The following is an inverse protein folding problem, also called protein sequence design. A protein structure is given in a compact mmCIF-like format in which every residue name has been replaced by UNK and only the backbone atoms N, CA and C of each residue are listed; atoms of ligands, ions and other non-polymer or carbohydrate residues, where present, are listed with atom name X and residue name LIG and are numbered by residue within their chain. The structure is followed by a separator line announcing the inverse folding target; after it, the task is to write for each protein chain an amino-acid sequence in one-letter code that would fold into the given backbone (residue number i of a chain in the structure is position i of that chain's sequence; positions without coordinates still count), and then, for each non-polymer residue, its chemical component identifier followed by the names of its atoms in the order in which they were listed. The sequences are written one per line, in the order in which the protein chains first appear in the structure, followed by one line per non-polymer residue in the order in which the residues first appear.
data_IF_158586389804
#
_entry.id   IF_158586389804
#
_cell.length_a   1.000
_cell.length_b   1.000
_cell.length_c   1.000
_cell.angle_alpha   90.00
_cell.angle_beta   90.00
_cell.angle_gamma   90.00
#
_symmetry.space_group_name_H-M   'P 1'
#
loop_
_entity.id
_entity.type
_entity.pdbx_description
1 polymer ?
#
# COMPACT_ATOMS: atom_id res chain seq x y z
N UNK A 1 38.27 27.63 -10.44
CA UNK A 1 37.64 27.42 -11.57
C UNK A 1 36.13 27.23 -11.68
N UNK A 2 35.10 28.10 -12.44
CA UNK A 2 33.58 27.89 -12.18
C UNK A 2 33.40 26.51 -13.15
N UNK A 3 32.66 25.66 -12.69
CA UNK A 3 32.62 24.29 -13.07
C UNK A 3 30.90 24.79 -14.06
N UNK A 4 30.97 24.55 -15.29
CA UNK A 4 29.50 24.56 -15.73
C UNK A 4 28.58 23.57 -15.06
N UNK A 5 28.67 23.10 -14.27
CA UNK A 5 28.08 22.03 -13.90
C UNK A 5 26.85 22.84 -13.41
N UNK A 6 25.28 21.82 -13.93
CA UNK A 6 24.33 22.34 -13.46
C UNK A 6 24.34 22.22 -12.03
N UNK A 7 23.29 22.74 -11.67
CA UNK A 7 22.71 22.70 -9.95
C UNK A 7 20.97 22.73 -9.95
N UNK A 8 20.45 22.37 -9.04
CA UNK A 8 19.49 22.39 -8.77
C UNK A 8 18.31 22.34 -7.17
N UNK A 9 18.25 23.18 -6.96
CA UNK A 9 18.17 23.37 -5.20
C UNK A 9 16.11 23.55 -5.08
N UNK A 10 16.23 22.44 -4.10
CA UNK A 10 14.69 22.04 -3.64
C UNK A 10 14.84 22.73 -2.38
N UNK A 11 13.88 23.15 -1.58
CA UNK A 11 13.58 23.30 -0.36
C UNK A 11 12.38 22.80 0.22
N UNK A 12 12.62 21.10 0.38
CA UNK A 12 11.50 20.43 0.96
C UNK A 12 11.08 21.01 2.20
N UNK A 13 9.67 20.56 2.66
CA UNK A 13 8.67 19.99 3.61
C UNK A 13 9.22 19.05 4.12
N UNK A 14 8.29 18.55 4.84
CA UNK A 14 8.62 17.36 5.93
C UNK A 14 8.58 15.79 4.69
N UNK A 15 9.30 15.28 4.70
CA UNK A 15 9.17 14.32 3.37
C UNK A 15 9.02 13.16 4.16
N UNK A 16 7.58 12.18 3.81
CA UNK A 16 7.23 10.93 4.18
C UNK A 16 7.06 9.79 2.90
N UNK A 17 6.98 8.47 3.85
CA UNK A 17 6.83 7.48 2.61
C UNK A 17 7.31 6.26 3.12
N UNK A 18 6.98 5.45 2.86
CA UNK A 18 7.54 4.04 2.84
C UNK A 18 9.27 4.29 3.27
N UNK A 19 9.64 2.78 4.40
CA UNK A 19 10.64 2.50 4.78
C UNK A 19 11.59 3.23 5.85
N UNK A 20 10.90 4.67 5.89
CA UNK A 20 11.44 5.61 7.11
C UNK A 20 11.56 5.40 8.16
N UNK A 21 12.98 5.17 8.86
CA UNK A 21 13.22 5.03 9.92
C UNK A 21 12.05 5.48 11.40
N UNK A 22 11.53 4.27 12.18
CA UNK A 22 10.76 5.04 12.93
C UNK A 22 10.94 5.74 14.53
N UNK A 23 10.72 6.46 14.84
CA UNK A 23 10.89 6.95 16.23
C UNK A 23 12.08 7.70 16.22
N UNK A 24 12.33 8.46 14.79
CA UNK A 24 14.02 9.24 14.85
C UNK A 24 13.19 10.44 14.16
N UNK A 25 13.19 10.76 12.32
CA UNK A 25 13.49 12.07 11.89
C UNK A 25 11.64 12.38 11.66
N UNK A 26 10.84 11.34 11.29
CA UNK A 26 9.55 11.70 11.04
C UNK A 26 8.43 11.18 11.91
N UNK A 27 7.51 12.03 12.32
CA UNK A 27 6.25 12.14 13.04
C UNK A 27 5.60 11.30 12.78
N UNK A 28 5.38 10.80 11.44
CA UNK A 28 4.48 10.18 9.91
C UNK A 28 4.96 8.65 10.18
N UNK A 29 6.04 8.76 9.98
CA UNK A 29 6.96 6.90 10.10
C UNK A 29 6.98 6.70 11.76
N UNK A 30 6.93 7.60 12.56
CA UNK A 30 6.19 6.81 13.97
C UNK A 30 5.41 6.46 14.40
N UNK A 31 4.01 7.38 13.78
CA UNK A 31 2.65 7.13 14.27
C UNK A 31 2.14 5.62 13.18
N UNK A 32 2.89 5.42 12.26
CA UNK A 32 2.84 4.52 11.38
C UNK A 32 2.77 3.36 11.88
N UNK A 33 4.10 3.26 12.50
CA UNK A 33 4.54 1.90 12.97
C UNK A 33 4.14 1.96 14.43
N UNK A 34 3.75 2.71 15.16
CA UNK A 34 3.21 2.80 16.79
C UNK A 34 1.43 2.11 16.40
N UNK A 35 1.07 2.87 16.04
CA UNK A 35 -0.44 2.30 15.58
C UNK A 35 -0.75 0.71 14.90
N UNK A 36 0.21 0.53 13.89
CA UNK A 36 0.58 -0.91 13.44
C UNK A 36 0.99 -2.13 14.36
N UNK A 37 2.00 -1.42 15.46
CA UNK A 37 1.93 -2.52 16.81
C UNK A 37 0.90 -2.75 17.69
N UNK A 38 0.05 -1.54 17.77
CA UNK A 38 -0.76 -1.05 18.77
C UNK A 38 -0.62 -0.63 20.25
N UNK A 39 0.71 0.58 19.56
CA UNK A 39 1.56 0.99 20.35
C UNK A 39 1.20 2.44 20.88
N UNK A 40 0.60 3.11 22.17
CA UNK A 40 0.07 4.87 21.80
C UNK A 40 1.04 5.34 21.22
N UNK A 41 0.49 6.39 20.51
CA UNK A 41 0.74 7.66 20.36
C UNK A 41 0.72 8.85 21.20
N UNK A 42 1.83 9.62 21.35
CA UNK A 42 1.82 11.01 21.98
C UNK A 42 1.59 11.92 20.80
N UNK A 43 0.00 13.25 20.61
CA UNK A 43 0.36 14.45 20.04
C UNK A 43 0.10 15.37 20.93
N UNK A 44 1.49 16.49 20.99
CA UNK A 44 1.59 17.34 21.88
C UNK A 44 0.91 18.51 21.67
N UNK A 45 0.18 18.62 19.76
CA UNK A 45 -1.01 19.70 19.33
C UNK A 45 -0.99 18.86 18.12
N UNK A 46 -2.53 18.40 18.18
CA UNK A 46 -3.50 17.86 17.08
C UNK A 46 -3.65 19.06 16.20
N UNK A 47 -3.94 20.28 16.11
CA UNK A 47 -4.10 21.42 15.62
C UNK A 47 -3.19 21.85 14.89
N UNK A 48 -1.35 21.81 14.70
CA UNK A 48 -1.04 22.01 14.26
C UNK A 48 -0.67 21.68 12.99
N UNK A 49 -0.74 22.36 12.04
CA UNK A 49 -0.45 22.45 10.93
C UNK A 49 0.73 22.12 10.16
N UNK A 50 1.35 21.04 9.62
CA UNK A 50 2.18 20.73 9.15
C UNK A 50 2.26 20.60 6.99
N UNK A 51 3.63 20.65 6.71
CA UNK A 51 3.38 20.92 5.26
C UNK A 51 4.35 19.30 5.07
N UNK A 52 3.83 18.57 3.79
CA UNK A 52 4.43 17.22 3.76
C UNK A 52 4.87 17.07 1.97
N UNK A 53 5.71 16.42 1.96
CA UNK A 53 5.78 15.42 0.63
C UNK A 53 6.11 14.28 0.70
N UNK A 54 5.54 13.65 -0.14
CA UNK A 54 5.59 12.04 -0.59
C UNK A 54 6.97 11.82 -1.12
N UNK A 55 7.58 10.60 -0.72
CA UNK A 55 8.91 10.47 -1.63
C UNK A 55 8.68 9.98 -3.10
N UNK A 56 7.91 9.35 -3.07
CA UNK A 56 7.72 9.15 -4.12
C UNK A 56 7.51 9.93 -5.53
N UNK A 57 6.83 11.00 -5.45
CA UNK A 57 6.19 12.04 -6.21
C UNK A 57 7.59 12.66 -6.07
N UNK A 58 8.41 12.87 -5.11
CA UNK A 58 9.68 13.72 -5.02
C UNK A 58 10.50 12.78 -6.21
N UNK A 59 10.60 12.00 -6.27
CA UNK A 59 11.76 10.67 -6.79
C UNK A 59 10.98 10.58 -7.76
N UNK A 60 10.09 11.16 -8.52
CA UNK A 60 9.24 11.11 -9.82
C UNK A 60 9.67 12.10 -10.60
N UNK A 61 9.33 13.43 -10.12
CA UNK A 61 10.10 14.85 -10.46
C UNK A 61 11.66 15.03 -10.11
N UNK A 62 12.37 14.37 -10.00
CA UNK A 62 13.82 14.52 -9.91
C UNK A 62 14.22 13.38 -11.50
N UNK A 63 13.56 12.26 -11.30
CA UNK A 63 13.59 11.45 -13.11
C UNK A 63 13.32 12.29 -14.23
N UNK A 64 12.43 13.30 -13.56
CA UNK A 64 11.85 14.19 -15.03
C UNK A 64 12.82 15.29 -15.42
N UNK A 65 13.53 15.89 -14.08
CA UNK A 65 14.27 16.72 -14.12
C UNK A 65 15.41 16.25 -15.06
N UNK A 66 16.00 14.96 -14.58
CA UNK A 66 17.38 14.22 -15.19
C UNK A 66 17.09 13.98 -16.87
N UNK A 67 15.94 13.94 -17.24
CA UNK A 67 15.93 13.63 -18.51
C UNK A 67 15.23 15.47 -19.23
N UNK A 68 15.67 16.10 -18.70
CA UNK A 68 15.26 17.06 -19.84
C UNK A 68 15.52 18.42 -18.64
N UNK A 69 15.64 18.75 -18.25
CA UNK A 69 15.60 19.96 -17.44
C UNK A 69 17.12 20.86 -18.03
N UNK A 70 16.49 22.08 -18.25
CA UNK A 70 17.59 23.26 -19.40
C UNK A 70 18.13 24.15 -18.05
N UNK A 71 16.59 24.70 -17.12
CA UNK A 71 17.52 25.98 -16.64
C UNK A 71 18.08 25.02 -14.44
N UNK A 72 19.17 26.18 -15.04
CA UNK A 72 19.70 25.31 -12.91
C UNK A 72 18.83 26.82 -12.14
N UNK A 73 19.45 25.95 -11.35
CA UNK A 73 18.78 26.82 -9.42
C UNK A 73 17.83 26.42 -8.98
N UNK A 74 16.73 27.54 -8.46
CA UNK A 74 16.05 27.15 -6.96
C UNK A 74 14.81 26.42 -7.88
N UNK A 75 14.29 25.60 -7.42
CA UNK A 75 13.43 24.51 -8.23
C UNK A 75 11.85 24.56 -6.83
N UNK A 76 11.07 24.69 -7.17
CA UNK A 76 9.32 24.31 -6.99
C UNK A 76 9.02 22.94 -7.28
N UNK A 77 8.83 22.57 -6.18
CA UNK A 77 7.98 21.13 -5.96
C UNK A 77 6.27 21.23 -5.59
N UNK A 78 5.94 20.07 -6.07
CA UNK A 78 4.53 19.84 -5.75
C UNK A 78 4.07 18.12 -6.18
N UNK A 79 2.98 17.66 -5.43
CA UNK A 79 2.30 18.06 -4.71
C UNK A 79 2.87 18.25 -3.16
N UNK A 80 2.64 19.50 -2.38
CA UNK A 80 2.69 19.51 -1.07
C UNK A 80 1.38 19.34 -0.37
N UNK A 81 1.24 18.57 0.64
CA UNK A 81 0.07 18.38 1.66
C UNK A 81 0.24 18.84 2.65
N UNK A 82 -0.57 20.05 2.97
CA UNK A 82 -1.14 20.74 3.91
C UNK A 82 -2.16 19.95 4.76
N UNK A 83 -1.98 19.56 6.25
CA UNK A 83 -2.68 18.76 7.10
C UNK A 83 -2.14 18.83 8.45
N UNK A 84 -3.07 18.84 9.45
CA UNK A 84 -2.63 18.89 10.66
C UNK A 84 -2.35 17.38 11.20
N UNK A 85 -1.62 17.80 12.59
CA UNK A 85 -1.15 16.45 13.14
C UNK A 85 -2.32 15.35 13.29
N UNK A 86 -3.25 15.92 13.77
CA UNK A 86 -4.46 15.09 14.32
C UNK A 86 -5.29 14.40 13.14
N UNK A 87 -5.25 15.09 12.01
CA UNK A 87 -6.06 14.73 10.70
C UNK A 87 -5.11 13.12 10.49
N UNK A 88 -3.69 13.44 10.51
CA UNK A 88 -3.06 12.26 9.77
C UNK A 88 -2.98 11.03 11.07
N UNK A 89 -3.14 11.68 12.23
CA UNK A 89 -3.01 10.49 13.61
C UNK A 89 -4.53 9.76 13.02
N UNK A 90 -5.64 10.35 12.57
CA UNK A 90 -6.76 9.81 12.28
C UNK A 90 -7.00 8.89 11.74
N UNK A 91 -6.57 9.22 10.49
CA UNK A 91 -6.52 8.86 8.93
C UNK A 91 -5.77 7.18 9.13
N UNK A 92 -4.49 7.38 9.88
CA UNK A 92 -4.08 6.00 10.30
C UNK A 92 -4.72 5.29 11.28
N UNK A 93 -5.32 5.59 12.43
CA UNK A 93 -6.36 4.70 13.06
C UNK A 93 -7.55 3.99 11.89
N UNK A 94 -7.72 5.11 11.28
CA UNK A 94 -9.45 4.60 10.36
C UNK A 94 -8.49 3.54 9.64
N UNK A 95 -7.29 4.04 8.75
CA UNK A 95 -6.74 2.58 7.96
C UNK A 95 -6.58 1.50 8.83
N UNK A 96 -6.37 0.91 10.18
CA UNK A 96 -6.56 0.29 11.09
C UNK A 96 -7.74 -0.16 11.34
N UNK A 97 -8.55 0.39 11.83
CA UNK A 97 -10.21 -0.06 11.60
C UNK A 97 -10.55 -0.21 10.57
N UNK A 98 -10.50 -0.07 9.62
CA UNK A 98 -10.64 -0.45 8.40
C UNK A 98 -10.41 -2.30 8.49
N UNK A 99 -9.40 -2.42 8.49
CA UNK A 99 -9.06 -4.33 9.16
C UNK A 99 -10.74 -5.05 9.73
N UNK A 100 -11.08 -4.07 10.71
CA UNK A 100 -12.45 -5.01 11.13
C UNK A 100 -13.94 -4.57 11.26
N UNK A 101 -13.81 -3.32 10.20
CA UNK A 101 -15.12 -2.59 9.94
C UNK A 101 -15.39 -2.36 8.44
N UNK A 102 -14.25 -3.09 8.18
CA UNK A 102 -14.55 -3.59 6.60
C UNK A 102 -14.27 -1.89 6.04
N UNK A 103 -14.39 -0.46 6.55
CA UNK A 103 -14.97 0.51 5.26
C UNK A 103 -13.64 1.13 5.53
N UNK A 104 -13.22 1.19 4.13
CA UNK A 104 -11.59 1.78 3.71
C UNK A 104 -12.19 3.74 3.25
N UNK A 105 -11.08 4.61 3.65
CA UNK A 105 -11.08 5.53 3.37
C UNK A 105 -10.94 5.95 1.90
N UNK A 106 -10.85 7.20 1.09
CA UNK A 106 -10.74 7.12 0.03
C UNK A 106 -8.82 7.33 -0.54
N UNK A 107 -8.70 6.46 -0.48
CA UNK A 107 -7.30 6.17 -1.11
C UNK A 107 -6.67 5.16 -2.25
N UNK A 108 -7.51 6.38 -3.21
CA UNK A 108 -7.21 5.80 -4.57
C UNK A 108 -6.33 7.22 -4.97
N UNK A 109 -6.27 8.30 -4.14
CA UNK A 109 -5.23 9.54 -4.93
C UNK A 109 -4.74 10.22 -3.82
N UNK A 110 -3.93 11.32 -3.90
CA UNK A 110 -3.76 12.55 -3.27
C UNK A 110 -3.02 11.85 -1.97
N UNK A 111 -2.98 12.69 -0.86
CA UNK A 111 -2.32 12.65 0.89
C UNK A 111 -3.29 10.91 0.92
N UNK A 112 -4.60 10.85 0.87
CA UNK A 112 -5.07 9.65 1.71
C UNK A 112 -3.90 8.72 0.96
N UNK A 113 -3.96 8.39 -0.53
CA UNK A 113 -2.82 7.29 -0.53
C UNK A 113 -1.81 7.37 -0.27
N UNK A 114 -0.96 8.16 -0.50
CA UNK A 114 0.20 8.03 -0.21
C UNK A 114 0.89 7.75 1.32
N UNK A 115 -0.35 8.83 2.43
CA UNK A 115 -0.38 7.83 4.04
C UNK A 115 -0.88 6.22 4.12
N UNK A 116 -2.00 6.15 3.42
CA UNK A 116 -2.39 4.58 3.11
C UNK A 116 -1.24 3.50 3.14
N UNK A 117 -0.45 3.93 1.37
CA UNK A 117 0.65 2.85 1.33
C UNK A 117 1.79 3.28 1.99
N UNK A 118 2.28 3.98 2.62
CA UNK A 118 3.12 4.20 4.04
C UNK A 118 2.82 3.66 5.20
N UNK A 119 1.60 3.78 5.68
CA UNK A 119 0.85 2.88 6.92
C UNK A 119 1.21 1.42 6.66
N UNK A 120 1.17 0.75 5.59
CA UNK A 120 0.62 -0.58 5.12
C UNK A 120 2.45 -1.18 4.50
N UNK A 121 3.55 -0.48 4.88
CA UNK A 121 4.68 -0.25 4.50
C UNK A 121 5.56 -0.64 6.10
N UNK A 122 4.53 -0.79 6.82
CA UNK A 122 4.86 -1.06 8.32
C UNK A 122 4.47 -1.67 9.20
N UNK A 123 3.30 -2.36 8.19
CA UNK A 123 2.53 -3.94 8.88
C UNK A 123 3.56 -5.13 8.97
N UNK A 124 3.75 -5.59 9.60
CA UNK A 124 4.77 -7.01 9.74
C UNK A 124 3.91 -7.86 8.97
N UNK A 125 4.86 -8.91 7.99
CA UNK A 125 4.21 -9.89 7.56
C UNK A 125 3.20 -10.97 8.22
N UNK A 126 3.05 -10.83 9.41
CA UNK A 126 1.98 -11.54 10.20
C UNK A 126 0.75 -10.86 9.88
N UNK A 127 0.49 -9.52 9.63
CA UNK A 127 -0.45 -8.30 9.85
C UNK A 127 -0.89 -8.58 8.33
N UNK A 128 -0.61 -9.07 7.20
CA UNK A 128 -0.84 -8.58 5.62
C UNK A 128 -2.22 -9.51 5.42
N UNK A 129 -2.24 -10.57 6.17
CA UNK A 129 -3.79 -11.29 6.34
C UNK A 129 -4.90 -11.06 7.39
N UNK A 130 -6.14 -10.76 7.54
CA UNK A 130 -6.77 -10.91 8.47
C UNK A 130 -8.40 -11.30 8.28
N UNK A 131 -8.79 -11.97 9.25
CA UNK A 131 -10.34 -12.52 8.86
C UNK A 131 -11.33 -11.77 8.83
N UNK A 132 -12.43 -11.72 7.98
CA UNK A 132 -13.41 -11.27 7.78
C UNK A 132 -14.82 -11.55 8.45
N UNK A 133 -15.90 -10.95 9.35
CA UNK A 133 -17.02 -11.65 9.71
C UNK A 133 -17.54 -12.74 8.54
N UNK A 134 -17.84 -13.65 8.81
CA UNK A 134 -18.85 -14.75 8.11
C UNK A 134 -20.07 -14.70 8.79
N UNK A 135 -21.30 -15.34 8.00
CA UNK A 135 -22.85 -15.67 8.95
C UNK A 135 -23.27 -16.47 7.99
N UNK A 136 -23.38 -18.09 8.15
CA UNK A 136 -24.05 -18.80 8.32
C UNK A 136 -25.33 -19.07 8.26
N UNK A 137 -25.82 -19.56 7.56
CA UNK A 137 -28.07 -20.37 7.45
C UNK A 137 -27.84 -21.47 6.77
N UNK A 138 -29.15 -21.95 6.61
CA UNK A 138 -29.60 -23.04 5.56
C UNK A 138 -29.32 -22.82 4.14
N UNK A 139 -29.37 -21.56 3.79
CA UNK A 139 -28.78 -20.66 2.72
C UNK A 139 -27.52 -20.91 2.00
N UNK A 140 -26.20 -21.05 3.38
CA UNK A 140 -25.44 -20.79 2.86
C UNK A 140 -24.45 -19.85 3.79
N UNK A 141 -23.16 -19.19 3.22
CA UNK A 141 -22.44 -18.37 3.76
C UNK A 141 -22.45 -17.25 3.08
N UNK A 142 -22.76 -16.00 4.04
CA UNK A 142 -22.50 -14.57 3.73
C UNK A 142 -21.15 -14.18 4.23
N UNK A 143 -20.44 -13.46 3.44
CA UNK A 143 -19.28 -12.85 3.73
C UNK A 143 -19.51 -11.16 3.13
N UNK A 144 -18.94 -10.38 4.20
CA UNK A 144 -18.75 -8.91 3.64
C UNK A 144 -17.00 -8.52 3.69
N UNK A 145 -16.47 -8.37 2.56
CA UNK A 145 -15.33 -7.98 1.70
C UNK A 145 -14.87 -6.52 2.19
N UNK A 146 -15.56 -5.71 1.28
CA UNK A 146 -15.04 -4.48 2.02
C UNK A 146 -15.93 -3.54 1.52
N UNK A 147 -15.92 -1.96 2.29
CA UNK A 147 -16.83 -1.48 2.03
C UNK A 147 -16.11 -0.03 1.60
N UNK A 148 -16.41 0.48 0.74
CA UNK A 148 -15.43 1.60 0.06
C UNK A 148 -16.68 2.89 -0.28
N UNK A 149 -15.98 4.31 0.07
CA UNK A 149 -17.04 5.23 -0.76
C UNK A 149 -16.78 5.51 -2.07
N UNK A 150 -15.67 5.88 -2.25
CA UNK A 150 -16.12 6.54 -4.04
C UNK A 150 -13.91 5.51 -4.15
N UNK A 151 -13.62 5.14 -3.94
CA UNK A 151 -12.95 4.30 -4.35
C UNK A 151 -11.99 3.04 -4.72
N UNK A 152 -11.29 3.06 -6.37
CA UNK A 152 -10.95 1.70 -6.23
C UNK A 152 -11.67 0.41 -7.37
N UNK A 153 -11.22 -0.78 -7.93
CA UNK A 153 -11.90 -1.45 -8.61
C UNK A 153 -11.83 -2.67 -8.34
N UNK A 154 -12.95 -3.28 -8.30
CA UNK A 154 -13.17 -4.98 -7.99
C UNK A 154 -12.81 -5.46 -9.35
N UNK A 155 -12.35 -6.77 -9.44
CA UNK A 155 -11.88 -7.81 -9.98
C UNK A 155 -12.00 -9.11 -9.61
N UNK A 156 -12.49 -10.18 -10.40
CA UNK A 156 -12.27 -11.62 -10.16
C UNK A 156 -10.96 -12.14 -11.31
N UNK A 157 -10.50 -12.96 -10.64
CA UNK A 157 -9.64 -14.05 -11.64
C UNK A 157 -9.86 -15.82 -11.45
N UNK A 158 -9.47 -16.15 -12.24
CA UNK A 158 -9.53 -18.01 -12.32
C UNK A 158 -7.96 -18.42 -12.58
N UNK A 159 -7.70 -19.65 -11.61
CA UNK A 159 -6.05 -20.41 -12.47
C UNK A 159 -6.47 -21.52 -12.27
N UNK A 160 -5.98 -22.33 -13.03
CA UNK A 160 -6.24 -23.88 -13.04
C UNK A 160 -5.29 -24.48 -12.31
N UNK A 161 -4.94 -25.71 -11.62
CA UNK A 161 -4.39 -25.97 -11.03
C UNK A 161 -3.30 -25.69 -11.48
N UNK A 162 -2.16 -26.02 -10.57
CA UNK A 162 -0.34 -25.61 -10.60
C UNK A 162 -0.40 -23.91 -10.88
N UNK A 163 -1.52 -23.08 -11.37
CA UNK A 163 -1.01 -22.31 -12.09
C UNK A 163 -0.47 -21.16 -11.13
N UNK A 164 0.47 -20.02 -11.65
CA UNK A 164 0.81 -18.95 -10.80
C UNK A 164 0.30 -17.46 -11.74
N UNK A 165 -0.39 -16.78 -10.67
CA UNK A 165 -0.49 -15.59 -11.21
C UNK A 165 0.32 -14.07 -10.63
N UNK A 166 0.44 -12.97 -11.17
CA UNK A 166 1.53 -12.31 -10.24
C UNK A 166 2.90 -11.96 -10.79
N UNK A 167 3.85 -12.18 -9.81
CA UNK A 167 5.05 -11.53 -10.24
C UNK A 167 5.67 -10.40 -10.24
N UNK A 168 4.99 -9.35 -9.22
CA UNK A 168 4.93 -8.24 -9.57
C UNK A 168 5.09 -7.10 -8.54
N UNK A 169 5.75 -6.31 -8.23
CA UNK A 169 5.12 -5.57 -6.98
C UNK A 169 4.53 -3.76 -7.47
N UNK A 170 4.15 -3.02 -6.56
CA UNK A 170 3.85 -1.90 -6.49
C UNK A 170 4.57 -1.20 -5.52
N UNK A 171 4.85 0.77 -5.80
CA UNK A 171 4.68 0.99 -5.21
C UNK A 171 3.63 2.09 -4.54
N UNK A 172 3.09 2.19 -4.92
CA UNK A 172 1.73 2.28 -4.08
C UNK A 172 0.06 2.28 -4.39
N UNK A 173 0.03 1.68 -5.23
CA UNK A 173 -1.10 0.66 -5.67
C UNK A 173 -1.43 -0.61 -4.57
N UNK A 174 -2.17 -1.34 -4.12
CA UNK A 174 -2.17 -2.29 -2.92
C UNK A 174 -3.77 -2.80 -3.49
N UNK A 175 -3.70 -4.19 -3.45
CA UNK A 175 -4.65 -4.93 -3.75
C UNK A 175 -4.88 -5.95 -2.35
N UNK A 176 -5.97 -6.31 -2.61
CA UNK A 176 -6.73 -7.23 -1.36
C UNK A 176 -8.12 -8.23 -2.20
N UNK A 177 -6.98 -9.50 -1.75
CA UNK A 177 -7.58 -10.85 -2.50
C UNK A 177 -8.46 -11.04 -1.10
N UNK A 178 -9.70 -12.14 -1.91
CA UNK A 178 -9.96 -12.89 -1.23
C UNK A 178 -10.69 -14.42 -2.50
N UNK A 179 -10.32 -15.53 -1.60
CA UNK A 179 -9.94 -16.97 -2.34
C UNK A 179 -11.85 -17.12 -2.59
N UNK A 180 -12.48 -17.30 -3.25
CA UNK A 180 -13.88 -17.38 -3.53
C UNK A 180 -14.48 -18.91 -3.87
N UNK A 181 -13.36 -19.92 -4.25
CA UNK A 181 -13.11 -21.03 -4.33
C UNK A 181 -12.02 -21.76 -4.35
N UNK A 182 -11.19 -22.60 -3.70
CA UNK A 182 -10.44 -23.51 -4.11
C UNK A 182 -9.37 -22.97 -2.94
N UNK A 183 -8.15 -23.19 -3.40
CA UNK A 183 -7.00 -22.96 -2.21
C UNK A 183 -5.64 -22.29 -2.74
N UNK A 184 -4.80 -21.65 -2.74
CA UNK A 184 -3.86 -20.98 -2.89
C UNK A 184 -2.93 -21.01 -1.70
N UNK A 185 -1.51 -20.78 -2.29
CA UNK A 185 -0.42 -19.77 -1.67
C UNK A 185 0.23 -18.77 -2.22
N UNK A 186 0.05 -18.13 -1.42
CA UNK A 186 0.60 -16.65 -1.64
C UNK A 186 2.28 -16.37 -1.06
N UNK A 187 3.00 -16.05 -1.96
CA UNK A 187 4.39 -15.57 -1.73
C UNK A 187 4.54 -14.59 -1.66
N UNK A 188 5.59 -13.83 -0.36
CA UNK A 188 6.08 -12.65 -0.91
C UNK A 188 7.45 -12.32 -0.52
N UNK A 189 7.92 -11.12 -1.34
CA UNK A 189 9.63 -11.34 -1.24
C UNK A 189 9.41 -9.69 -1.06
N UNK A 190 10.36 -8.97 0.14
CA UNK A 190 10.63 -7.34 0.57
C UNK A 190 11.63 -7.30 -0.58
N UNK A 191 11.25 -6.43 -1.67
CA UNK A 191 12.26 -5.95 -2.54
C UNK A 191 13.64 -5.43 -2.12
N UNK A 192 13.80 -4.62 -0.66
CA UNK A 192 14.67 -3.86 0.12
C UNK A 192 15.58 -5.35 0.61
N UNK A 193 14.85 -5.92 1.66
CA UNK A 193 15.62 -6.72 2.57
C UNK A 193 15.68 -7.83 2.24
N UNK A 194 14.72 -8.28 0.99
CA UNK A 194 14.82 -10.01 0.67
C UNK A 194 13.96 -10.99 1.91
N UNK A 195 13.07 -10.21 2.86
CA UNK A 195 12.12 -10.90 3.78
C UNK A 195 11.38 -11.75 2.86
N UNK A 196 11.22 -13.22 3.23
CA UNK A 196 10.11 -13.46 2.29
C UNK A 196 9.06 -14.01 3.11
N UNK A 197 7.69 -14.49 3.01
CA UNK A 197 6.81 -14.67 3.55
C UNK A 197 6.04 -15.73 2.79
N UNK A 198 5.38 -16.67 2.99
CA UNK A 198 4.39 -17.70 2.34
C UNK A 198 3.11 -17.69 3.19
N UNK A 199 2.00 -17.98 2.84
CA UNK A 199 0.85 -17.82 2.96
C UNK A 199 0.14 -18.99 2.60
N UNK A 200 -0.41 -20.09 2.95
CA UNK A 200 -1.72 -20.96 2.49
C UNK A 200 -3.26 -20.35 3.09
N UNK A 201 -3.32 -20.07 2.00
CA UNK A 201 -5.22 -19.46 1.96
C UNK A 201 -5.97 -20.29 1.32
N UNK A 202 -7.44 -21.02 1.83
CA UNK A 202 -8.74 -21.65 1.37
C UNK A 202 -10.21 -20.74 1.30
N UNK A 203 -10.72 -21.28 0.47
CA UNK A 203 -12.04 -20.83 0.69
C UNK A 203 -12.82 -20.46 1.81
N UNK A 204 -12.55 -21.37 2.71
CA UNK A 204 -12.76 -21.64 3.84
C UNK A 204 -12.58 -21.17 5.22
N UNK A 205 -11.44 -20.28 4.97
CA UNK A 205 -10.72 -19.51 5.82
C UNK A 205 -11.66 -18.17 5.97
N UNK A 206 -12.25 -17.32 5.04
CA UNK A 206 -12.60 -16.12 4.88
C UNK A 206 -11.59 -15.28 5.15
N UNK A 207 -10.54 -15.28 4.84
CA UNK A 207 -9.50 -14.21 4.92
C UNK A 207 -9.21 -13.19 3.51
N UNK A 208 -8.88 -12.15 3.77
CA UNK A 208 -8.43 -11.07 3.28
C UNK A 208 -6.69 -11.39 2.75
N UNK A 209 -6.19 -11.17 2.13
CA UNK A 209 -4.85 -11.33 1.76
C UNK A 209 -4.40 -10.15 1.02
N UNK A 210 -3.50 -8.95 1.58
CA UNK A 210 -3.36 -7.68 1.24
C UNK A 210 -2.30 -8.04 0.57
N UNK A 211 -1.88 -7.26 -0.82
CA UNK A 211 -0.59 -6.61 -1.44
C UNK A 211 0.04 -5.73 -0.51
N UNK A 212 1.52 -5.22 -0.10
CA UNK A 212 2.37 -4.05 0.60
C UNK A 212 2.98 -3.70 -0.22
N UNK A 213 3.11 -2.26 -0.43
CA UNK A 213 3.77 -1.43 -1.01
C UNK A 213 5.62 -2.25 -1.16
N UNK A 214 6.32 -2.09 -1.99
CA UNK A 214 8.07 -2.52 -2.13
C UNK A 214 7.56 -4.18 -1.60
N UNK A 215 6.98 -5.15 -1.81
CA UNK A 215 6.90 -6.47 -1.60
C UNK A 215 6.24 -6.90 -3.06
N UNK A 216 7.15 -8.15 -3.63
CA UNK A 216 6.88 -8.51 -4.82
C UNK A 216 5.85 -9.84 -4.70
N UNK A 217 4.97 -10.23 -4.95
CA UNK A 217 4.20 -10.92 -4.89
C UNK A 217 3.41 -12.19 -5.97
N UNK A 218 3.30 -13.07 -5.69
CA UNK A 218 2.48 -14.15 -6.52
C UNK A 218 1.12 -14.87 -5.97
N UNK A 219 0.83 -15.49 -6.60
CA UNK A 219 -0.47 -16.34 -6.47
C UNK A 219 -0.84 -18.10 -6.97
N UNK A 220 -0.14 -18.83 -6.33
CA UNK A 220 -0.19 -20.30 -7.11
C UNK A 220 -1.50 -20.99 -6.58
N UNK A 221 -2.57 -21.54 -7.43
CA UNK A 221 -3.17 -22.41 -7.54
C UNK A 221 -3.08 -23.84 -6.41
N UNK A 222 -2.77 -23.89 -5.67
CA UNK A 222 -2.56 -25.09 -4.80
C UNK A 222 -3.09 -26.34 -4.91
N UNK A 223 -4.56 -25.89 -5.30
CA UNK A 223 -5.76 -27.49 -5.20
C UNK A 223 -5.48 -28.06 -6.31
N UNK A 224 -6.53 -29.00 -6.43
CA UNK A 224 -7.22 -29.88 -7.53
C UNK A 224 -7.86 -29.00 -8.62
N UNK A 225 -8.68 -28.38 -7.96
CA UNK A 225 -9.94 -27.60 -8.81
C UNK A 225 -9.71 -26.05 -9.12
N UNK A 226 -10.38 -25.44 -10.05
CA UNK A 226 -10.12 -23.95 -10.77
C UNK A 226 -10.11 -23.26 -9.48
N UNK A 227 -9.45 -22.56 -8.97
CA UNK A 227 -9.15 -21.27 -8.27
C UNK A 227 -10.24 -19.94 -8.32
N UNK A 228 -11.01 -19.50 -7.46
CA UNK A 228 -11.27 -18.21 -8.01
C UNK A 228 -10.65 -17.40 -7.24
N UNK A 229 -10.47 -15.98 -7.50
CA UNK A 229 -10.18 -15.11 -6.35
C UNK A 229 -11.04 -13.81 -6.99
N UNK A 230 -11.71 -13.17 -5.89
CA UNK A 230 -12.02 -11.50 -6.00
C UNK A 230 -10.64 -10.94 -5.44
N UNK A 231 -11.20 -10.04 -6.38
CA UNK A 231 -9.78 -8.77 -6.46
C UNK A 231 -10.19 -7.49 -6.46
N UNK A 232 -10.04 -6.47 -5.02
CA UNK A 232 -9.86 -5.25 -5.35
C UNK A 232 -8.73 -4.52 -5.33
N UNK A 233 -8.66 -3.71 -6.49
CA UNK A 233 -7.62 -2.67 -6.35
C UNK A 233 -8.23 -1.01 -5.79
N UNK A 234 -6.96 -0.22 -5.23
CA UNK A 234 -7.07 0.83 -5.07
C UNK A 234 -7.20 2.27 -5.98
N UNK A 235 -7.24 1.57 -7.29
CA UNK A 235 -6.95 2.49 -8.18
C UNK A 235 -7.85 1.33 -9.76
N UNK A 236 -8.21 2.45 -10.93
CA UNK A 236 -8.28 1.83 -12.06
C UNK A 236 -6.86 1.44 -12.67
N UNK A 237 -6.76 0.57 -13.24
CA UNK A 237 -5.91 -0.26 -13.96
C UNK A 237 -5.57 1.10 -15.13
N UNK A 238 -4.26 1.52 -15.49
CA UNK A 238 -3.89 2.49 -16.38
C UNK A 238 -3.07 1.84 -17.32
N UNK A 239 -3.38 1.32 -18.21
CA UNK A 239 -2.41 0.20 -19.12
C UNK A 239 -1.09 1.47 -19.67
N UNK A 240 -1.09 2.42 -19.99
CA UNK A 240 -0.29 2.99 -20.40
C UNK A 240 0.90 3.45 -19.15
N UNK A 241 0.26 3.46 -17.89
CA UNK A 241 1.11 4.09 -16.72
C UNK A 241 0.92 3.01 -15.71
N UNK A 242 1.34 2.01 -15.46
CA UNK A 242 0.35 1.00 -14.50
C UNK A 242 1.67 1.17 -13.26
N UNK A 243 1.14 1.25 -12.07
CA UNK A 243 1.88 0.85 -11.20
C UNK A 243 2.25 -0.25 -10.78
N UNK A 244 3.09 -1.01 -11.66
CA UNK A 244 3.04 -2.48 -11.52
C UNK A 244 4.34 -2.92 -12.29
N UNK A 245 5.54 -3.43 -11.09
CA UNK A 245 6.53 -3.51 -11.95
C UNK A 245 6.77 -5.28 -11.94
N UNK A 246 7.16 -5.51 -12.71
CA UNK A 246 7.22 -7.55 -12.53
C UNK A 246 8.29 -7.41 -12.16
N UNK A 247 8.63 -8.60 -11.13
CA UNK A 247 9.78 -9.19 -10.67
C UNK A 247 9.28 -10.36 -10.24
N UNK A 248 9.65 -12.00 -11.17
CA UNK A 248 9.43 -12.65 -10.85
C UNK A 248 10.08 -13.43 -9.02
N UNK A 249 9.82 -13.87 -7.96
CA UNK A 249 9.84 -14.44 -7.38
C UNK A 249 11.35 -15.65 -7.17
N UNK A 250 12.02 -15.52 -6.99
CA UNK A 250 13.48 -16.33 -6.93
C UNK A 250 13.15 -17.71 -5.96
#
# INVERSE_FOLDING_TARGET
ETTNAKYYIYRLPNVFGKWCQPNYNSFIATFCHRIANDEAITINDPSAVVNLVYIDDFCSDILKLLEGANETGYRTFGPIYSVTVGEVAQLIYRFKESRQTLIIEDVGNGFTRALYSTWLSYLSPKQFAYTVPSYSDDRGVFCEVLKTKNAGQFSFFTAHPGITRGGHYHHSKNEKFIIIRGSACFKFENIVTGERYELNVSSDDFKIVETVPGWTHDITNNGSDELVVMLWANEIFNRSEPDTIARVLS
#
